data_IF_728413101647
#
_entry.id   IF_728413101647
#
_cell.length_a   1.000
_cell.length_b   1.000
_cell.length_c   1.000
_cell.angle_alpha   90.00
_cell.angle_beta   90.00
_cell.angle_gamma   90.00
#
_symmetry.space_group_name_H-M   'P 1'
#
loop_
_entity.id
_entity.type
_entity.pdbx_description
1 polymer ?
#
# COMPACT_ATOMS: atom_id res chain seq x y z
N UNK A 1 -12.73 7.87 -14.06
CA UNK A 1 -12.26 9.23 -13.18
C UNK A 1 -11.75 8.74 -12.35
N UNK A 2 -11.00 9.65 -11.70
CA UNK A 2 -10.10 9.04 -11.07
C UNK A 2 -9.86 8.33 -9.82
N UNK A 3 -10.71 9.02 -9.37
CA UNK A 3 -11.01 7.87 -7.71
C UNK A 3 -11.47 6.32 -8.39
N UNK A 4 -11.37 5.91 -9.50
CA UNK A 4 -11.89 4.67 -10.32
C UNK A 4 -10.56 4.03 -10.38
N UNK A 5 -9.47 5.21 -11.28
CA UNK A 5 -8.24 4.39 -11.47
C UNK A 5 -7.37 4.13 -10.15
N UNK A 6 -7.46 4.77 -9.37
CA UNK A 6 -6.74 4.72 -7.83
C UNK A 6 -7.37 3.51 -7.41
N UNK A 7 -8.60 3.41 -7.47
CA UNK A 7 -9.41 2.04 -7.08
C UNK A 7 -8.85 0.83 -7.81
N UNK A 8 -8.55 0.56 -9.24
CA UNK A 8 -7.82 -0.38 -10.02
C UNK A 8 -6.19 -0.39 -9.41
N UNK A 9 -5.55 0.40 -9.06
CA UNK A 9 -4.80 0.37 -8.86
C UNK A 9 -4.63 -0.26 -7.23
N UNK A 10 -5.34 -0.13 -6.51
CA UNK A 10 -5.06 -1.02 -5.38
C UNK A 10 -5.43 -2.03 -5.23
N UNK A 11 -7.15 -2.65 -5.87
CA UNK A 11 -7.51 -4.10 -6.29
C UNK A 11 -5.86 -4.44 -7.15
N UNK A 12 -5.35 -4.23 -8.21
CA UNK A 12 -3.97 -5.05 -8.67
C UNK A 12 -3.40 -5.06 -7.23
N UNK A 13 -2.64 -4.11 -6.54
CA UNK A 13 -1.88 -4.31 -5.28
C UNK A 13 -2.52 -5.52 -4.23
N UNK A 14 -3.41 -5.76 -4.15
CA UNK A 14 -4.15 -6.38 -3.22
C UNK A 14 -4.23 -7.93 -3.88
N UNK A 15 -4.46 -7.83 -5.44
CA UNK A 15 -4.36 -9.38 -5.97
C UNK A 15 -3.05 -9.87 -5.91
N UNK A 16 -1.96 -9.13 -6.34
CA UNK A 16 -0.59 -9.45 -6.38
C UNK A 16 -0.09 -9.53 -4.70
N UNK A 17 -0.16 -8.51 -3.93
CA UNK A 17 0.34 -9.79 -2.49
C UNK A 17 -0.33 -10.53 -2.40
N UNK A 18 -1.87 -11.26 -2.56
CA UNK A 18 -2.40 -12.48 -2.14
C UNK A 18 -1.50 -13.59 -3.27
N UNK A 19 -1.26 -13.33 -4.18
CA UNK A 19 -0.28 -14.19 -4.94
C UNK A 19 1.06 -14.34 -5.03
N UNK A 20 1.85 -13.47 -4.36
CA UNK A 20 3.11 -13.42 -3.70
C UNK A 20 2.92 -13.62 -2.38
N UNK A 21 1.95 -13.56 -1.35
CA UNK A 21 2.17 -14.57 -0.52
C UNK A 21 1.79 -15.81 -0.41
N UNK A 22 1.04 -16.47 -1.51
CA UNK A 22 1.10 -17.86 -2.12
C UNK A 22 0.46 -18.81 -1.36
N UNK A 23 -0.39 -19.64 -2.16
CA UNK A 23 -0.64 -20.86 -1.63
C UNK A 23 -1.52 -21.56 -0.81
N UNK A 24 -1.72 -20.31 0.58
CA UNK A 24 -2.20 -21.12 1.97
C UNK A 24 -3.82 -20.67 2.01
N UNK A 25 -4.45 -19.86 1.32
CA UNK A 25 -5.89 -18.89 1.33
C UNK A 25 -6.67 -19.03 -0.01
N UNK A 26 -7.08 -20.04 -0.38
CA UNK A 26 -7.49 -20.32 -2.23
C UNK A 26 -8.41 -19.46 -1.72
N UNK A 27 -8.72 -18.14 -2.47
CA UNK A 27 -9.97 -17.21 -2.29
C UNK A 27 -10.05 -17.49 -4.14
N UNK A 28 -11.54 -18.58 -3.91
CA UNK A 28 -11.92 -18.79 -4.91
C UNK A 28 -12.51 -17.16 -6.50
N UNK A 29 -12.14 -17.53 -7.31
CA UNK A 29 -13.18 -16.71 -8.28
C UNK A 29 -14.34 -16.59 -7.91
N UNK A 30 -15.05 -15.34 -7.42
CA UNK A 30 -16.27 -15.29 -7.04
C UNK A 30 -16.28 -13.98 -6.03
N UNK A 31 -16.71 -12.64 -6.12
CA UNK A 31 -16.60 -11.55 -5.66
C UNK A 31 -17.42 -12.17 -4.22
N UNK A 32 -16.47 -11.86 -3.18
CA UNK A 32 -16.85 -12.15 -1.62
C UNK A 32 -16.43 -11.88 -0.88
N UNK A 33 -16.89 -10.39 -0.77
CA UNK A 33 -17.15 -9.46 0.70
C UNK A 33 -16.16 -9.43 2.08
N UNK A 34 -15.08 -10.28 2.13
CA UNK A 34 -13.51 -10.06 2.78
C UNK A 34 -13.23 -8.58 2.30
N UNK A 35 -13.26 -7.86 3.44
CA UNK A 35 -12.40 -6.15 2.95
C UNK A 35 -10.48 -6.24 2.89
N UNK A 36 -11.16 -6.35 1.15
CA UNK A 36 -10.06 -5.74 0.15
C UNK A 36 -8.63 -5.40 0.86
N UNK A 37 -7.70 -5.25 1.02
CA UNK A 37 -6.75 -4.84 2.38
C UNK A 37 -5.05 -5.41 1.86
N UNK A 38 -4.61 -4.35 1.99
CA UNK A 38 -2.96 -4.67 2.09
C UNK A 38 -2.29 -4.07 2.73
N UNK A 39 -1.36 -5.44 2.69
CA UNK A 39 -0.61 -5.82 4.38
C UNK A 39 0.78 -4.89 4.14
N UNK A 40 1.51 -5.02 5.19
CA UNK A 40 2.97 -3.93 5.20
C UNK A 40 4.18 -4.47 3.88
N UNK A 41 3.90 -5.63 3.86
CA UNK A 41 5.05 -6.04 2.08
C UNK A 41 4.77 -5.97 1.17
N UNK A 42 3.37 -5.45 0.75
CA UNK A 42 2.21 -4.65 -0.47
C UNK A 42 2.52 -3.35 -0.70
N UNK A 43 2.74 -2.90 0.79
CA UNK A 43 3.22 -1.55 0.74
C UNK A 43 4.53 -1.28 0.35
N UNK A 44 5.37 -2.01 0.61
CA UNK A 44 7.06 -1.83 0.60
C UNK A 44 7.02 -1.77 -0.91
N UNK A 45 6.71 -2.53 -1.39
CA UNK A 45 6.45 -3.27 -2.93
C UNK A 45 6.36 -2.05 -3.85
N UNK A 46 4.65 -1.44 -3.49
CA UNK A 46 3.97 -0.67 -3.89
C UNK A 46 5.04 0.47 -3.90
N UNK A 47 5.21 0.88 -2.78
CA UNK A 47 6.43 2.34 -2.87
C UNK A 47 8.00 2.32 -3.61
N UNK A 48 8.75 0.69 -3.50
CA UNK A 48 9.38 1.09 -4.50
C UNK A 48 9.12 1.15 -5.82
N UNK A 49 7.78 0.31 -6.42
CA UNK A 49 6.95 0.76 -7.54
C UNK A 49 7.47 2.52 -7.85
N UNK A 50 7.25 3.02 -6.86
CA UNK A 50 6.67 4.54 -7.44
C UNK A 50 8.73 4.88 -7.57
N UNK A 51 9.76 4.33 -7.79
CA UNK A 51 11.17 4.84 -7.67
C UNK A 51 11.30 4.88 -6.41
N UNK A 52 10.64 5.16 -5.20
CA UNK A 52 11.31 5.41 -4.31
C UNK A 52 12.40 4.03 -3.77
N UNK A 53 13.83 4.60 -3.20
CA UNK A 53 14.12 3.37 -2.32
C UNK A 53 14.25 3.80 -0.84
N UNK A 54 13.36 2.51 -0.44
CA UNK A 54 13.43 2.73 1.10
C UNK A 54 14.73 1.49 1.73
N UNK A 55 15.77 2.97 2.32
CA UNK A 55 16.32 2.63 3.42
C UNK A 55 15.37 1.65 4.54
N UNK A 56 16.66 1.47 5.86
CA UNK A 56 16.43 1.01 6.60
C UNK A 56 15.78 2.08 7.84
N UNK A 57 16.45 3.11 7.87
CA UNK A 57 15.26 4.45 8.58
C UNK A 57 14.30 4.90 7.85
N UNK A 58 14.21 4.83 6.66
CA UNK A 58 12.45 5.07 5.74
C UNK A 58 11.97 3.60 6.12
N UNK A 59 12.35 2.77 5.96
CA UNK A 59 11.61 1.83 6.39
C UNK A 59 10.64 1.72 7.42
N UNK A 60 11.66 2.24 8.52
CA UNK A 60 10.63 2.28 9.92
C UNK A 60 9.76 3.28 10.05
N UNK A 61 10.03 4.30 9.43
CA UNK A 61 9.25 5.13 9.42
C UNK A 61 7.58 4.98 8.83
N UNK A 62 8.17 4.29 7.69
CA UNK A 62 6.88 3.71 6.88
C UNK A 62 5.90 2.53 7.40
N UNK A 63 6.52 1.82 8.28
CA UNK A 63 6.07 0.52 8.50
C UNK A 63 5.23 1.26 10.73
N UNK A 64 5.73 2.22 10.66
CA UNK A 64 5.00 3.26 12.18
C UNK A 64 3.89 4.07 11.01
N UNK A 65 4.02 4.38 9.87
CA UNK A 65 2.72 5.33 9.17
C UNK A 65 2.20 3.90 9.00
N UNK A 66 2.00 3.02 8.35
CA UNK A 66 1.07 2.13 8.18
C UNK A 66 0.03 1.47 9.07
N UNK A 67 1.21 1.17 10.52
CA UNK A 67 0.62 0.66 11.77
C UNK A 67 -0.32 1.74 12.44
N UNK A 68 0.02 3.21 12.00
CA UNK A 68 -1.51 4.58 12.68
C UNK A 68 -2.03 4.12 12.08
N UNK A 69 -2.03 3.60 10.47
CA UNK A 69 -3.01 3.90 9.60
C UNK A 69 -4.54 2.46 9.18
N UNK A 70 -3.74 1.35 10.32
CA UNK A 70 -4.82 0.77 10.74
C UNK A 70 -5.80 0.92 10.68
N UNK A 71 -7.21 0.68 10.70
CA UNK A 71 -8.11 0.96 11.96
C UNK A 71 -8.38 -0.15 12.78
N UNK A 72 -7.93 -1.06 12.35
CA UNK A 72 -8.27 -2.04 13.59
C UNK A 72 -7.39 -2.30 14.64
N UNK A 73 -6.10 -1.32 14.65
CA UNK A 73 -4.99 -1.29 15.83
C UNK A 73 -3.74 -2.52 15.61
N UNK A 74 -4.23 -3.34 14.48
CA UNK A 74 -3.08 -4.69 14.41
C UNK A 74 -1.90 -4.30 13.94
N UNK A 75 -1.18 -4.56 14.85
CA UNK A 75 0.12 -3.36 14.75
C UNK A 75 1.48 -4.43 14.15
N UNK A 76 1.51 -5.38 13.94
CA UNK A 76 2.20 -6.54 12.97
C UNK A 76 1.99 -6.81 11.90
N UNK A 77 0.77 -7.00 11.86
CA UNK A 77 -0.26 -7.68 10.78
C UNK A 77 -1.17 -6.48 10.23
N UNK A 78 -0.70 -5.31 10.30
CA UNK A 78 -1.31 -3.89 9.90
C UNK A 78 -1.80 -3.71 8.61
N UNK A 79 -2.96 -3.72 8.39
CA UNK A 79 -3.31 -3.92 6.60
C UNK A 79 -4.16 -2.56 6.54
N UNK A 80 -3.88 -1.79 5.43
CA UNK A 80 -4.81 -1.13 4.61
C UNK A 80 -5.58 -1.18 3.53
N UNK A 81 -7.01 -1.36 4.06
CA UNK A 81 -8.15 -1.10 2.90
C UNK A 81 -7.97 0.25 2.42
N UNK A 82 -8.76 0.58 1.08
CA UNK A 82 -8.75 1.37 0.37
C UNK A 82 -8.51 3.18 0.52
N UNK A 83 -9.75 3.24 1.71
CA UNK A 83 -9.43 4.80 2.42
C UNK A 83 -8.02 4.69 3.16
N UNK A 84 -7.66 4.03 4.00
CA UNK A 84 -6.24 4.21 4.53
C UNK A 84 -5.01 3.83 3.24
N UNK A 85 -5.00 3.36 2.50
CA UNK A 85 -4.34 3.45 1.39
C UNK A 85 -4.15 4.87 0.79
N UNK A 86 -5.53 5.34 0.35
CA UNK A 86 -5.41 7.32 -0.07
C UNK A 86 -4.64 7.59 0.95
N UNK A 87 -4.86 7.77 2.10
CA UNK A 87 -4.09 8.30 3.35
C UNK A 87 -2.64 8.28 2.90
N UNK A 88 -2.28 7.03 2.71
CA UNK A 88 -0.78 6.76 3.03
C UNK A 88 -0.03 7.32 1.39
N UNK A 89 -0.86 7.38 0.43
CA UNK A 89 -0.40 8.17 -0.39
C UNK A 89 -0.54 9.67 -0.70
N UNK A 90 -1.51 10.05 -0.11
CA UNK A 90 -1.54 11.52 0.81
C UNK A 90 -0.50 12.19 1.33
N UNK A 91 -0.34 10.94 2.15
CA UNK A 91 0.95 11.48 3.61
C UNK A 91 2.90 11.37 2.73
N UNK A 92 2.35 10.51 1.87
CA UNK A 92 3.98 10.44 0.85
C UNK A 92 4.30 11.53 0.62
N UNK A 93 3.34 12.17 -0.36
CA UNK A 93 3.73 13.33 -1.24
C UNK A 93 3.70 14.72 -0.19
N UNK A 94 2.84 14.85 0.24
CA UNK A 94 3.09 15.62 1.58
C UNK A 94 4.26 15.91 2.45
N UNK A 95 4.32 14.81 2.82
CA UNK A 95 6.28 14.73 3.85
C UNK A 95 7.42 14.44 2.72
N UNK A 96 6.83 14.40 1.46
CA UNK A 96 7.83 14.40 0.53
C UNK A 96 9.13 13.04 0.85
N UNK A 97 8.23 11.86 0.84
CA UNK A 97 8.71 10.91 1.73
C UNK A 97 9.93 10.51 0.85
N UNK A 98 10.93 10.41 1.40
CA UNK A 98 12.23 9.84 0.52
C UNK A 98 12.22 10.08 -0.84
N UNK A 99 11.95 11.76 -0.66
CA UNK A 99 12.40 12.43 -2.11
C UNK A 99 10.85 12.10 -2.92
N UNK A 100 9.69 11.61 -2.77
CA UNK A 100 9.25 11.12 -3.74
C UNK A 100 8.80 12.58 -4.83
N UNK A 101 8.65 13.88 -4.35
CA UNK A 101 8.27 14.48 -5.12
C UNK A 101 9.03 14.96 -6.34
N UNK A 102 10.55 14.39 -6.26
CA UNK A 102 11.61 14.10 -7.19
C UNK A 102 11.23 13.25 -8.21
N UNK A 103 10.82 12.35 -7.91
CA UNK A 103 9.99 10.82 -8.60
C UNK A 103 8.94 10.86 -9.04
N UNK A 104 8.27 11.73 -8.77
CA UNK A 104 6.95 12.41 -9.28
C UNK A 104 6.90 12.94 -10.24
N UNK A 105 7.92 14.15 -10.23
CA UNK A 105 8.41 14.92 -11.15
C UNK A 105 8.64 14.81 -12.46
N UNK A 106 9.44 13.46 -12.16
CA UNK A 106 10.28 12.57 -13.69
C UNK A 106 9.04 12.39 -14.12
N UNK A 107 8.22 11.89 -14.07
CA UNK A 107 7.49 11.25 -14.56
C UNK A 107 5.62 12.04 -14.78
N UNK A 108 5.66 13.58 -14.50
CA UNK A 108 4.50 14.08 -14.89
C UNK A 108 4.67 14.65 -16.41
#
# INVERSE_FOLDING_TARGET
>A
GETEEFRQVFRSWVRRATELAGEKEAVGKGASTAAETIGRDGVHRLVRSLGISINPANKDVLDQRVSSLDEQGRQETARLDFCSFLRLMRWLLDSDFAGINDAAAKHA
#
